data_IF_106893306392
#
_entry.id   IF_106893306392
#
_cell.length_a   1.000
_cell.length_b   1.000
_cell.length_c   1.000
_cell.angle_alpha   90.00
_cell.angle_beta   90.00
_cell.angle_gamma   90.00
#
_symmetry.space_group_name_H-M   'P 1'
#
loop_
_entity.id
_entity.type
_entity.pdbx_description
1 polymer ?
#
# COMPACT_ATOMS: atom_id res chain seq x y z
N UNK A 1 25.15 -58.18 -37.55
CA UNK A 1 24.92 -57.25 -36.21
C UNK A 1 23.93 -56.13 -37.24
N UNK A 2 22.69 -56.70 -37.07
CA UNK A 2 21.79 -55.61 -37.30
C UNK A 2 22.00 -53.77 -36.51
N UNK A 3 22.24 -52.83 -37.03
CA UNK A 3 22.03 -51.53 -36.77
C UNK A 3 21.15 -50.73 -37.01
N UNK A 4 19.78 -50.77 -36.20
CA UNK A 4 18.53 -49.71 -37.12
C UNK A 4 18.86 -48.51 -35.91
N UNK A 5 18.93 -47.50 -36.49
CA UNK A 5 18.83 -45.94 -35.71
C UNK A 5 17.82 -45.20 -36.15
N UNK A 6 16.89 -45.30 -35.18
CA UNK A 6 15.68 -44.57 -35.20
C UNK A 6 16.02 -43.01 -35.26
N UNK A 7 15.46 -42.45 -35.86
CA UNK A 7 15.71 -40.72 -35.57
C UNK A 7 13.85 -40.15 -35.08
N UNK A 8 14.51 -39.59 -34.42
CA UNK A 8 13.14 -39.01 -33.53
C UNK A 8 13.50 -37.70 -33.78
N UNK A 9 12.24 -36.88 -34.56
CA UNK A 9 12.17 -35.41 -34.80
C UNK A 9 10.85 -35.08 -33.21
N UNK A 10 11.96 -34.51 -32.55
CA UNK A 10 11.25 -33.91 -31.24
C UNK A 10 11.07 -32.12 -31.53
N UNK A 11 10.00 -32.49 -31.83
CA UNK A 11 9.65 -30.35 -31.94
C UNK A 11 9.22 -30.10 -30.47
N UNK A 12 10.65 -28.94 -30.84
CA UNK A 12 10.38 -28.13 -29.45
C UNK A 12 9.09 -26.70 -29.39
N UNK A 13 8.10 -27.38 -28.53
CA UNK A 13 7.39 -26.26 -28.27
C UNK A 13 7.60 -25.10 -28.00
N UNK A 14 8.04 -23.81 -28.44
CA UNK A 14 8.55 -22.78 -27.74
C UNK A 14 6.94 -22.16 -27.33
N UNK A 15 7.07 -22.63 -25.70
CA UNK A 15 6.21 -21.64 -25.07
C UNK A 15 6.84 -20.23 -24.75
N UNK A 16 5.79 -19.74 -25.31
CA UNK A 16 6.24 -18.13 -25.37
C UNK A 16 5.76 -17.87 -23.82
N UNK A 17 7.12 -17.82 -23.23
CA UNK A 17 6.80 -16.92 -21.82
C UNK A 17 6.26 -15.86 -21.87
N UNK A 18 4.92 -15.43 -21.63
CA UNK A 18 4.69 -13.64 -21.40
C UNK A 18 5.91 -13.28 -20.17
N UNK A 19 6.62 -12.40 -20.70
CA UNK A 19 7.29 -11.43 -19.95
C UNK A 19 6.25 -10.78 -19.70
N UNK A 20 5.31 -10.60 -17.96
CA UNK A 20 5.68 -9.92 -17.06
C UNK A 20 6.53 -8.28 -17.34
N UNK A 21 6.56 -7.32 -17.93
CA UNK A 21 6.97 -6.50 -17.79
C UNK A 21 6.65 -5.78 -16.06
N UNK A 22 7.65 -6.44 -15.17
CA UNK A 22 7.59 -5.31 -14.00
C UNK A 22 7.99 -3.86 -13.95
N UNK A 23 7.03 -3.44 -14.54
CA UNK A 23 7.60 -1.84 -14.44
C UNK A 23 7.33 -1.64 -13.02
N UNK A 24 8.59 -1.13 -12.72
CA UNK A 24 9.30 -0.78 -11.53
C UNK A 24 8.74 0.83 -11.41
N UNK A 25 7.39 1.10 -10.85
CA UNK A 25 7.34 2.95 -10.64
C UNK A 25 7.96 3.45 -9.53
N UNK A 26 9.32 3.63 -9.46
CA UNK A 26 9.74 4.70 -8.84
C UNK A 26 8.79 5.71 -8.12
N UNK A 27 8.11 5.68 -6.93
CA UNK A 27 7.25 6.18 -6.12
C UNK A 27 8.27 6.91 -5.51
N UNK A 28 8.96 8.63 -5.75
CA UNK A 28 9.60 9.22 -5.04
C UNK A 28 8.89 10.66 -4.44
N UNK A 29 8.80 10.53 -2.95
CA UNK A 29 7.80 11.50 -2.52
C UNK A 29 8.15 13.05 -3.07
N UNK A 30 9.05 13.45 -3.17
CA UNK A 30 9.65 14.72 -3.07
C UNK A 30 8.96 15.03 -4.83
N UNK A 31 8.92 13.76 -5.67
CA UNK A 31 8.33 14.53 -7.21
C UNK A 31 7.26 13.59 -7.68
N UNK A 32 6.54 13.51 -6.68
CA UNK A 32 5.46 12.45 -6.47
C UNK A 32 4.07 13.33 -6.54
N UNK A 33 3.07 13.70 -6.91
CA UNK A 33 1.79 14.41 -6.47
C UNK A 33 1.03 13.54 -6.50
N UNK A 34 -0.13 13.25 -5.78
CA UNK A 34 -1.40 12.25 -5.53
C UNK A 34 -2.44 13.31 -5.68
N UNK A 35 -3.22 12.37 -6.09
CA UNK A 35 -4.99 13.16 -5.89
C UNK A 35 -5.82 11.89 -5.38
N UNK A 36 -6.81 12.24 -4.27
CA UNK A 36 -6.98 11.47 -3.49
C UNK A 36 -8.20 10.69 -4.28
N UNK A 37 -8.62 9.69 -4.34
CA UNK A 37 -10.21 9.39 -4.69
C UNK A 37 -11.13 9.37 -3.39
N UNK A 38 -12.00 9.66 -3.11
CA UNK A 38 -13.25 9.75 -2.99
C UNK A 38 -13.44 8.62 -1.62
N UNK A 39 -12.89 8.58 -0.74
CA UNK A 39 -13.47 7.32 0.16
C UNK A 39 -14.90 7.07 0.37
N UNK A 40 -15.04 5.92 0.10
CA UNK A 40 -16.68 5.50 -0.53
C UNK A 40 -17.28 4.96 1.50
N UNK A 41 -16.52 5.49 1.93
CA UNK A 41 -17.07 5.14 3.50
C UNK A 41 -16.74 3.86 4.04
N UNK A 42 -15.47 2.87 3.01
CA UNK A 42 -15.42 1.63 3.58
C UNK A 42 -13.73 1.90 3.71
N UNK A 43 -12.72 1.26 5.03
CA UNK A 43 -12.06 1.28 5.20
C UNK A 43 -10.81 1.05 4.01
N UNK A 44 -10.89 0.87 3.20
CA UNK A 44 -10.42 1.30 1.93
C UNK A 44 -9.82 2.63 1.45
N UNK A 45 -8.85 3.17 1.16
CA UNK A 45 -8.65 4.33 0.18
C UNK A 45 -8.01 3.94 -0.96
N UNK A 46 -7.97 5.36 -1.47
CA UNK A 46 -7.22 4.86 -2.79
C UNK A 46 -6.76 6.31 -3.10
N UNK A 47 -5.19 6.48 -4.06
CA UNK A 47 -4.90 7.53 -4.74
C UNK A 47 -4.35 7.53 -6.27
N UNK A 48 -4.23 8.57 -6.85
CA UNK A 48 -3.64 8.20 -8.12
C UNK A 48 -2.59 9.17 -8.08
N UNK A 49 -0.79 8.60 -7.98
CA UNK A 49 -0.09 9.22 -8.02
C UNK A 49 0.79 9.43 -9.02
N UNK A 50 1.20 10.68 -9.65
CA UNK A 50 2.00 11.01 -10.30
C UNK A 50 3.19 11.29 -10.62
N UNK A 51 4.91 10.44 -10.84
CA UNK A 51 6.02 10.74 -10.38
C UNK A 51 6.76 10.92 -12.50
N UNK A 52 7.31 11.89 -12.30
CA UNK A 52 7.84 12.28 -13.43
C UNK A 52 7.10 11.66 -14.74
N UNK A 53 5.74 12.78 -15.01
CA UNK A 53 4.49 12.00 -16.14
C UNK A 53 3.80 10.60 -15.73
N UNK A 54 4.37 9.80 -15.14
CA UNK A 54 3.69 8.29 -14.88
C UNK A 54 2.51 8.19 -14.03
N UNK A 55 1.54 8.43 -14.17
CA UNK A 55 0.59 8.11 -13.32
C UNK A 55 0.40 6.75 -12.81
N UNK A 56 0.18 6.33 -11.58
CA UNK A 56 0.24 4.92 -11.09
C UNK A 56 -1.34 5.09 -10.02
N UNK A 57 -2.33 4.45 -10.16
CA UNK A 57 -2.93 4.23 -9.14
C UNK A 57 -2.50 3.24 -7.79
N UNK A 58 -2.59 3.96 -6.64
CA UNK A 58 -2.51 3.60 -5.65
C UNK A 58 -3.86 2.96 -4.74
N UNK A 59 -3.96 1.75 -4.08
CA UNK A 59 -4.67 1.37 -3.34
C UNK A 59 -4.08 1.28 -1.44
N UNK A 60 -4.85 1.45 -0.67
CA UNK A 60 -4.66 1.30 0.75
C UNK A 60 -5.77 0.95 2.01
N UNK A 61 -5.61 0.92 2.64
CA UNK A 61 -6.27 0.62 4.08
C UNK A 61 -5.76 1.21 5.22
N UNK A 62 -6.79 1.56 5.93
CA UNK A 62 -6.99 2.14 6.87
C UNK A 62 -7.32 1.44 8.51
N UNK A 63 -6.41 1.69 9.34
CA UNK A 63 -7.05 1.23 10.58
C UNK A 63 -6.55 1.59 11.71
N UNK A 64 -7.70 1.69 13.01
CA UNK A 64 -7.99 1.78 14.38
C UNK A 64 -7.11 0.60 14.99
N UNK A 65 -6.29 1.03 15.75
CA UNK A 65 -5.26 0.70 16.76
C UNK A 65 -5.28 1.46 18.11
N UNK A 66 -4.79 0.05 18.76
CA UNK A 66 -4.76 0.33 20.53
C UNK A 66 -3.01 1.03 20.28
N UNK A 67 -2.76 0.61 19.64
CA UNK A 67 -0.87 1.18 19.48
C UNK A 67 -0.84 2.39 18.85
N UNK A 68 0.07 3.21 19.65
CA UNK A 68 0.68 4.53 18.95
C UNK A 68 1.73 4.68 18.82
N UNK A 69 2.10 5.73 17.92
CA UNK A 69 3.46 5.67 17.53
C UNK A 69 3.99 6.64 18.11
N UNK A 70 5.12 6.71 18.69
CA UNK A 70 5.99 7.81 18.83
C UNK A 70 6.07 9.40 18.20
N UNK A 71 6.19 9.43 17.40
CA UNK A 71 5.61 10.19 16.29
C UNK A 71 4.59 10.51 15.42
N UNK A 72 4.13 11.51 14.89
CA UNK A 72 3.53 11.41 13.58
C UNK A 72 4.13 11.23 12.26
N UNK A 73 3.64 10.25 11.04
CA UNK A 73 4.00 9.65 10.49
C UNK A 73 5.28 8.41 11.05
N UNK A 74 5.53 8.04 12.02
CA UNK A 74 6.14 7.19 12.57
C UNK A 74 5.81 5.73 11.90
N UNK A 75 6.45 4.51 11.35
CA UNK A 75 6.27 2.95 10.91
C UNK A 75 6.10 2.07 11.66
N UNK A 76 5.68 1.21 10.98
CA UNK A 76 5.47 0.06 12.11
C UNK A 76 5.20 -0.85 10.65
N UNK A 77 5.84 -2.13 11.29
CA UNK A 77 5.36 -3.49 10.35
C UNK A 77 4.40 -4.19 10.78
N UNK A 78 3.71 -4.05 11.54
CA UNK A 78 2.85 -4.66 12.09
C UNK A 78 1.87 -3.70 13.22
N UNK A 79 0.65 -4.07 13.12
CA UNK A 79 -0.18 -2.72 14.58
C UNK A 79 -0.69 -3.86 15.13
N UNK A 80 -1.19 -3.42 16.60
CA UNK A 80 -2.32 -4.19 17.20
C UNK A 80 -3.76 -4.10 17.25
N UNK A 81 -4.15 -4.65 17.59
CA UNK A 81 -6.12 -4.13 17.62
C UNK A 81 -6.48 -4.85 18.96
N UNK A 82 -7.00 -4.54 19.67
CA UNK A 82 -7.29 -5.02 20.96
C UNK A 82 -9.23 -5.04 20.49
N UNK A 83 -9.74 -6.25 20.93
CA UNK A 83 -10.89 -6.01 21.52
C UNK A 83 -11.45 -5.48 22.19
N UNK A 84 -12.46 -4.32 22.52
CA UNK A 84 -12.69 -3.58 23.24
C UNK A 84 -13.91 -3.24 22.96
N UNK A 85 -14.95 -3.10 24.44
CA UNK A 85 -15.74 -2.14 24.11
C UNK A 85 -16.04 -0.84 24.63
N UNK A 86 -14.98 0.06 25.06
CA UNK A 86 -15.09 1.00 25.22
C UNK A 86 -14.55 1.99 24.23
N UNK A 87 -15.00 3.32 23.98
CA UNK A 87 -14.75 4.10 22.61
C UNK A 87 -13.66 4.63 22.76
N UNK A 88 -12.54 4.75 23.90
CA UNK A 88 -11.29 5.06 23.85
C UNK A 88 -10.22 4.19 23.63
N UNK A 89 -11.05 2.77 23.21
CA UNK A 89 -9.60 1.63 22.85
C UNK A 89 -9.89 1.62 20.94
N UNK A 90 -8.49 1.76 20.30
CA UNK A 90 -8.40 1.59 19.08
C UNK A 90 -8.47 2.78 18.64
N UNK A 91 -7.93 4.05 19.06
CA UNK A 91 -7.96 5.75 18.72
C UNK A 91 -7.08 5.85 17.63
N UNK A 92 -5.99 4.63 17.45
CA UNK A 92 -4.89 5.50 16.59
C UNK A 92 -4.96 5.06 15.39
N UNK A 93 -4.86 5.92 14.65
CA UNK A 93 -5.25 5.67 12.67
C UNK A 93 -3.68 5.38 12.39
N UNK A 94 -3.75 4.65 11.42
CA UNK A 94 -2.54 3.84 10.75
C UNK A 94 -3.10 3.89 9.36
N UNK A 95 -2.62 3.78 8.46
CA UNK A 95 -2.18 3.62 6.74
C UNK A 95 -1.44 2.79 6.63
N UNK A 96 -1.93 1.82 5.14
CA UNK A 96 -0.98 1.25 4.72
C UNK A 96 -1.29 1.35 3.16
N UNK A 97 -0.30 0.94 2.34
CA UNK A 97 -0.58 0.98 1.19
C UNK A 97 -0.21 -0.45 0.80
N UNK A 98 -1.05 -1.34 0.00
CA UNK A 98 -1.36 -2.75 -0.44
C UNK A 98 -1.42 -2.73 -2.33
N UNK A 99 -1.37 -1.39 -2.65
CA UNK A 99 -1.22 -1.39 -4.20
C UNK A 99 -0.39 -0.56 -4.88
N UNK A 100 0.56 -0.49 -5.62
CA UNK A 100 0.96 -1.66 -6.30
C UNK A 100 2.17 -2.51 -5.55
N UNK A 101 2.47 -1.88 -4.46
CA UNK A 101 3.16 -2.50 -3.94
C UNK A 101 3.06 -2.42 -2.12
N UNK A 102 3.19 -3.10 -0.70
CA UNK A 102 2.87 -3.08 0.00
C UNK A 102 3.64 -2.43 0.98
N UNK A 103 3.36 -1.33 1.69
CA UNK A 103 3.89 -0.68 2.34
C UNK A 103 4.02 -1.06 4.10
N UNK A 104 4.78 -0.41 4.59
CA UNK A 104 4.86 -0.64 6.41
C UNK A 104 3.70 0.00 6.52
N UNK A 105 2.94 0.01 7.98
CA UNK A 105 1.84 0.95 8.62
C UNK A 105 2.61 2.23 8.65
N UNK A 106 2.06 3.26 8.82
CA UNK A 106 2.22 4.74 8.50
C UNK A 106 1.23 5.66 10.17
N UNK A 107 1.65 5.90 11.20
CA UNK A 107 0.98 6.39 11.98
C UNK A 107 0.29 8.02 11.70
N UNK A 108 -0.97 7.88 11.92
CA UNK A 108 -1.56 9.35 10.83
C UNK A 108 -1.58 10.44 12.52
N UNK A 109 -2.67 10.00 12.95
CA UNK A 109 -2.86 11.08 14.30
C UNK A 109 -3.75 9.84 15.23
N UNK A 110 -3.85 10.43 16.79
CA UNK A 110 -5.11 9.92 17.35
C UNK A 110 -6.12 10.71 17.54
N UNK A 111 -7.33 9.53 17.35
CA UNK A 111 -8.77 10.16 17.62
C UNK A 111 -8.75 10.07 18.92
N UNK A 112 -9.76 11.05 19.09
CA UNK A 112 -10.87 11.36 20.71
C UNK A 112 -11.48 9.83 20.92
N UNK A 113 -11.99 9.26 19.95
CA UNK A 113 -12.68 8.35 20.24
C UNK A 113 -12.47 6.98 19.01
N UNK A 114 -12.83 5.81 19.22
CA UNK A 114 -12.93 4.97 18.40
C UNK A 114 -13.86 4.70 17.24
N UNK A 115 -14.67 5.06 17.51
CA UNK A 115 -15.93 5.61 16.46
C UNK A 115 -15.59 6.54 15.39
N UNK A 116 -14.97 7.99 15.95
CA UNK A 116 -14.48 8.84 15.15
C UNK A 116 -13.37 8.07 14.10
N UNK A 117 -12.50 7.51 14.84
CA UNK A 117 -11.37 7.31 14.13
C UNK A 117 -11.83 5.57 12.69
N UNK A 118 -12.89 5.01 13.10
CA UNK A 118 -13.12 3.71 12.05
C UNK A 118 -14.03 4.82 11.09
N UNK A 119 -14.44 5.83 11.87
CA UNK A 119 -15.62 6.84 10.32
C UNK A 119 -14.45 7.53 9.21
N UNK A 120 -13.34 8.59 9.88
CA UNK A 120 -12.99 9.35 9.24
C UNK A 120 -11.04 9.26 9.12
N UNK A 121 -10.24 7.74 9.26
CA UNK A 121 -8.94 7.18 9.21
C UNK A 121 -9.03 6.80 7.76
N UNK A 122 -9.88 6.24 7.15
CA UNK A 122 -9.31 5.69 5.59
C UNK A 122 -9.48 6.96 4.44
N UNK A 123 -10.24 8.39 5.08
CA UNK A 123 -10.57 9.36 4.49
C UNK A 123 -9.37 10.19 4.38
N UNK A 124 -8.79 10.67 5.64
CA UNK A 124 -7.47 11.05 6.23
C UNK A 124 -6.13 10.65 5.79
N UNK A 125 -6.28 9.00 5.52
CA UNK A 125 -4.98 8.57 4.55
C UNK A 125 -5.34 8.97 2.76
N UNK A 126 -6.36 9.41 2.45
CA UNK A 126 -6.50 9.76 1.42
C UNK A 126 -5.99 10.67 1.11
N UNK A 127 -6.16 11.81 2.01
CA UNK A 127 -6.61 13.17 1.76
C UNK A 127 -4.87 13.53 1.98
N UNK A 128 -4.29 12.86 3.10
CA UNK A 128 -2.49 12.75 3.45
C UNK A 128 -1.80 12.35 2.54
N UNK A 129 -1.67 11.45 1.75
CA UNK A 129 -1.68 11.05 0.36
C UNK A 129 -1.43 11.83 -0.49
N UNK A 130 -2.52 12.35 -1.25
CA UNK A 130 -2.32 14.33 -1.41
C UNK A 130 -1.86 15.02 -1.16
N UNK A 131 -1.87 15.33 -0.17
CA UNK A 131 -1.55 17.25 0.43
C UNK A 131 0.07 16.35 1.53
N UNK A 132 0.10 15.37 2.06
CA UNK A 132 1.11 15.65 2.70
C UNK A 132 2.29 14.79 2.27
N UNK A 133 3.77 15.65 1.87
CA UNK A 133 4.70 14.96 1.17
C UNK A 133 5.69 14.36 2.36
N UNK A 134 5.51 14.52 3.54
CA UNK A 134 6.00 13.51 4.72
C UNK A 134 5.12 12.41 5.57
N UNK A 135 4.03 12.58 4.70
CA UNK A 135 3.46 11.25 4.43
C UNK A 135 3.75 10.30 3.99
N UNK A 136 3.60 10.77 2.39
CA UNK A 136 4.37 9.66 1.03
C UNK A 136 6.01 9.45 1.44
N UNK A 137 6.70 10.61 2.16
CA UNK A 137 7.80 9.81 2.22
C UNK A 137 7.94 8.31 3.48
N UNK A 138 7.08 8.59 4.35
CA UNK A 138 7.32 7.46 5.15
C UNK A 138 6.15 6.35 4.73
N UNK A 139 5.23 6.14 3.69
CA UNK A 139 4.18 5.29 3.06
C UNK A 139 5.19 4.69 1.82
N UNK A 140 6.44 5.37 0.96
CA UNK A 140 6.93 5.24 0.19
C UNK A 140 8.67 4.31 0.36
N UNK A 141 9.11 4.69 1.83
CA UNK A 141 9.86 4.20 2.06
C UNK A 141 10.90 3.04 2.35
N UNK A 142 9.33 2.36 2.52
CA UNK A 142 9.52 0.79 2.64
C UNK A 142 9.40 -0.15 1.34
N UNK A 143 9.03 0.56 0.13
CA UNK A 143 9.00 -0.17 -1.02
C UNK A 143 10.10 -0.48 -2.17
N UNK A 144 10.74 -1.29 -1.72
CA UNK A 144 11.75 -2.11 -2.63
C UNK A 144 12.63 -2.31 -1.89
N UNK A 145 12.58 -3.29 -0.37
CA UNK A 145 13.12 -3.84 0.01
C UNK A 145 13.05 -5.63 -0.40
#
# INVERSE_FOLDING_TARGET
>A
MKRSIFILLGMGILTGGAHAVQKCVALDASTTTCTSTPANGNADWSATCTTNGTSVPIKGIAMCSNQAADAQYGTSDAIKTVSGTTDTTNVNCWCKMVEPAVSSWVFLYASSSAGYCARSCSLYCADFAQGGSAFRSALFSSLGN
#
